data_IF_168981882085
#
_entry.id   IF_168981882085
#
_cell.length_a   1.000
_cell.length_b   1.000
_cell.length_c   1.000
_cell.angle_alpha   90.00
_cell.angle_beta   90.00
_cell.angle_gamma   90.00
#
_symmetry.space_group_name_H-M   'P 1'
#
loop_
_entity.id
_entity.type
_entity.pdbx_description
1 polymer ?
#
# COMPACT_ATOMS: atom_id res chain seq x y z
N UNK A 1 27.01 -4.72 -16.25
CA UNK A 1 25.76 -5.14 -15.86
C UNK A 1 25.06 -3.91 -16.25
N UNK A 2 23.55 -3.62 -16.56
CA UNK A 2 22.65 -2.37 -16.76
C UNK A 2 21.91 -3.08 -15.33
N UNK A 3 21.10 -1.96 -14.06
CA UNK A 3 20.64 -1.97 -13.06
C UNK A 3 19.74 -1.84 -13.54
N UNK A 4 18.26 -2.77 -13.45
CA UNK A 4 16.73 -2.38 -13.31
C UNK A 4 15.99 -2.37 -12.78
N UNK A 5 14.92 -1.02 -12.47
CA UNK A 5 14.80 -0.34 -11.20
C UNK A 5 12.83 -1.12 -11.65
N UNK A 6 12.29 -1.49 -11.02
CA UNK A 6 10.92 -1.99 -10.94
C UNK A 6 10.13 -0.44 -9.87
N UNK A 7 9.33 0.19 -10.81
CA UNK A 7 8.81 1.50 -9.52
C UNK A 7 7.34 0.95 -9.08
N UNK A 8 7.27 0.13 -8.36
CA UNK A 8 6.14 -0.53 -7.34
C UNK A 8 4.95 0.21 -7.34
N UNK A 9 5.29 1.89 -6.70
CA UNK A 9 4.57 2.87 -6.79
C UNK A 9 3.53 3.37 -7.70
N UNK A 10 4.39 3.13 -8.85
CA UNK A 10 3.45 3.03 -10.71
C UNK A 10 3.01 2.12 -11.15
N UNK A 11 3.55 0.95 -10.50
CA UNK A 11 2.79 -0.29 -10.64
C UNK A 11 1.19 -0.78 -10.23
N UNK A 12 1.53 -0.33 -8.60
CA UNK A 12 0.56 -0.41 -7.71
C UNK A 12 -1.04 0.46 -8.69
N UNK A 13 -0.77 1.46 -9.04
CA UNK A 13 -2.02 2.31 -9.45
C UNK A 13 -2.02 2.03 -11.55
N UNK A 14 -1.17 1.00 -12.09
CA UNK A 14 -1.47 0.43 -13.57
C UNK A 14 -2.62 1.00 -14.23
N UNK A 15 -3.67 1.64 -14.78
CA UNK A 15 -4.97 1.68 -14.89
C UNK A 15 -5.23 0.54 -15.92
N UNK A 16 -4.11 -0.23 -16.80
CA UNK A 16 -4.31 -0.81 -17.82
C UNK A 16 -4.22 -2.25 -16.89
N UNK A 17 -4.32 -2.34 -15.45
CA UNK A 17 -4.55 -3.82 -14.30
C UNK A 17 -5.89 -3.13 -13.58
N UNK A 18 -5.98 -2.18 -13.12
CA UNK A 18 -6.74 -1.63 -11.98
C UNK A 18 -8.15 -0.73 -12.82
N UNK A 19 -7.93 -0.70 -13.97
CA UNK A 19 -9.09 0.32 -14.86
C UNK A 19 -8.84 1.23 -14.73
N UNK A 20 -9.79 2.44 -15.29
CA UNK A 20 -9.48 3.86 -15.16
C UNK A 20 -9.84 4.51 -13.88
N UNK A 21 -10.19 3.83 -12.87
CA UNK A 21 -10.23 4.59 -11.77
C UNK A 21 -9.32 4.18 -11.20
N UNK A 22 -8.33 4.04 -11.27
CA UNK A 22 -6.72 3.35 -11.14
C UNK A 22 -6.55 4.10 -10.01
N UNK A 23 -6.29 5.60 -9.94
CA UNK A 23 -5.87 7.14 -9.35
C UNK A 23 -6.91 7.17 -7.75
N UNK A 24 -8.27 6.50 -8.10
CA UNK A 24 -8.67 6.91 -6.67
C UNK A 24 -8.91 5.65 -5.89
N UNK A 25 -9.28 6.07 -4.62
CA UNK A 25 -9.17 5.39 -3.86
C UNK A 25 -10.93 4.67 -3.88
N UNK A 26 -10.44 2.92 -4.08
CA UNK A 26 -11.86 2.34 -4.70
C UNK A 26 -11.51 1.26 -3.75
N UNK A 27 -12.42 1.24 -2.98
CA UNK A 27 -12.82 -0.38 -1.82
C UNK A 27 -13.47 -1.63 -2.92
N UNK A 28 -12.32 -2.95 -3.51
CA UNK A 28 -12.63 -3.60 -4.08
C UNK A 28 -12.69 -5.29 -3.16
N UNK A 29 -13.03 -6.15 -4.11
CA UNK A 29 -13.06 -7.64 -3.72
C UNK A 29 -11.71 -7.74 -3.43
N UNK A 30 -11.49 -8.58 -2.34
CA UNK A 30 -10.29 -8.64 -1.87
C UNK A 30 -9.43 -9.66 -2.81
N UNK A 31 -9.83 -10.61 -3.60
CA UNK A 31 -9.68 -11.26 -4.77
C UNK A 31 -8.77 -10.76 -5.95
N UNK A 32 -9.55 -8.89 -5.84
CA UNK A 32 -8.67 -8.30 -6.95
C UNK A 32 -7.24 -7.87 -6.26
N UNK A 33 -7.45 -7.73 -4.93
CA UNK A 33 -6.05 -7.36 -4.26
C UNK A 33 -4.86 -8.39 -4.23
N UNK A 34 -5.49 -9.66 -3.93
CA UNK A 34 -4.62 -11.26 -3.81
C UNK A 34 -3.97 -11.11 -5.22
N UNK A 35 -4.43 -10.73 -6.53
CA UNK A 35 -4.44 -11.38 -7.77
C UNK A 35 -3.30 -9.86 -8.14
N UNK A 36 -3.43 -8.46 -8.13
CA UNK A 36 -3.07 -7.51 -8.80
C UNK A 36 -2.36 -6.32 -7.48
N UNK A 37 -2.35 -6.58 -6.09
CA UNK A 37 -1.36 -5.44 -5.41
C UNK A 37 -0.22 -6.28 -5.65
N UNK A 38 0.66 -4.89 -5.53
CA UNK A 38 2.29 -5.49 -6.08
C UNK A 38 3.04 -5.16 -4.43
N UNK A 39 2.08 -4.26 -3.25
CA UNK A 39 2.20 -3.46 -2.01
C UNK A 39 3.37 -4.30 -1.49
N UNK A 40 3.39 -5.78 -1.42
CA UNK A 40 4.22 -6.24 -0.65
C UNK A 40 5.26 -7.07 -1.46
N UNK A 41 5.58 -6.96 -2.56
CA UNK A 41 6.57 -7.35 -3.75
C UNK A 41 6.22 -9.05 -3.47
N UNK A 42 4.96 -9.61 -3.72
CA UNK A 42 4.80 -11.26 -3.35
C UNK A 42 5.33 -11.75 -4.61
N UNK A 43 5.46 -10.96 -5.59
CA UNK A 43 5.93 -11.21 -7.39
C UNK A 43 7.27 -11.42 -7.14
N UNK A 44 8.13 -11.14 -6.38
CA UNK A 44 9.50 -11.38 -6.06
C UNK A 44 9.88 -12.54 -4.86
N UNK A 45 9.38 -13.32 -5.30
CA UNK A 45 9.65 -14.81 -5.10
C UNK A 45 10.00 -15.86 -6.24
N UNK A 46 11.39 -16.41 -6.25
CA UNK A 46 11.16 -17.35 -7.07
C UNK A 46 12.36 -18.50 -6.83
N UNK A 47 12.50 -19.33 -6.60
CA UNK A 47 12.79 -20.65 -5.67
C UNK A 47 13.67 -20.83 -6.83
N UNK A 48 13.98 -20.85 -7.82
CA UNK A 48 14.56 -21.13 -8.89
C UNK A 48 15.79 -20.67 -8.55
N UNK A 49 15.93 -19.22 -8.38
CA UNK A 49 16.64 -18.55 -8.07
C UNK A 49 17.51 -18.43 -6.64
N UNK A 50 18.70 -18.87 -6.63
CA UNK A 50 19.30 -19.51 -5.11
C UNK A 50 18.41 -20.53 -4.45
N UNK A 51 17.75 -20.98 -4.76
CA UNK A 51 16.71 -21.51 -3.90
C UNK A 51 16.10 -20.66 -3.19
N UNK A 52 15.59 -19.77 -3.60
CA UNK A 52 14.85 -18.64 -2.76
C UNK A 52 15.26 -17.56 -1.74
N UNK A 53 16.74 -18.21 -2.11
CA UNK A 53 18.00 -16.78 -0.72
C UNK A 53 17.87 -15.46 -1.24
N UNK A 54 17.03 -15.17 -2.36
CA UNK A 54 17.16 -14.24 -3.03
C UNK A 54 15.40 -13.35 -3.03
N UNK A 55 14.56 -14.33 -2.81
CA UNK A 55 12.96 -13.36 -2.17
C UNK A 55 13.30 -12.11 -1.54
N UNK A 56 12.65 -11.16 -1.96
CA UNK A 56 12.27 -10.09 -1.50
C UNK A 56 11.15 -9.63 -1.50
N UNK A 57 10.59 -10.44 -0.98
CA UNK A 57 8.62 -10.14 -0.40
C UNK A 57 9.04 -9.61 0.61
N UNK A 58 8.21 -8.64 0.86
CA UNK A 58 7.92 -8.11 2.78
C UNK A 58 7.66 -9.06 3.90
N UNK A 59 8.53 -9.67 4.13
CA UNK A 59 8.82 -10.22 5.78
C UNK A 59 7.39 -9.61 6.65
N UNK A 60 6.84 -8.63 6.44
CA UNK A 60 6.58 -7.72 7.36
C UNK A 60 4.65 -7.65 6.72
N UNK A 61 4.29 -8.52 5.86
CA UNK A 61 3.24 -8.71 5.07
C UNK A 61 1.99 -8.89 6.05
N UNK A 62 2.09 -9.95 6.66
CA UNK A 62 0.97 -10.33 7.60
C UNK A 62 0.77 -9.37 9.00
N UNK A 63 1.78 -8.90 9.53
CA UNK A 63 1.88 -8.15 10.51
C UNK A 63 1.31 -6.58 10.07
N UNK A 64 2.09 -6.36 8.94
CA UNK A 64 0.83 -5.07 8.46
C UNK A 64 -0.39 -5.10 8.26
N UNK A 65 -0.74 -6.45 8.00
CA UNK A 65 -2.01 -6.66 7.62
C UNK A 65 -2.98 -6.62 9.02
N UNK A 66 -2.63 -7.17 9.95
CA UNK A 66 -2.81 -7.62 11.25
C UNK A 66 -2.61 -5.95 12.00
N UNK A 67 -1.83 -5.36 11.86
CA UNK A 67 -1.89 -3.80 12.41
C UNK A 67 -3.24 -3.26 11.69
N UNK A 68 -2.97 -2.78 10.43
CA UNK A 68 -4.07 -2.42 9.71
C UNK A 68 -5.52 -2.80 10.13
N UNK A 69 -5.69 -4.05 10.29
CA UNK A 69 -7.47 -4.77 10.70
C UNK A 69 -7.58 -4.19 12.02
N UNK A 70 -6.73 -4.36 13.42
CA UNK A 70 -6.76 -3.95 14.35
C UNK A 70 -7.05 -2.21 14.61
N UNK A 71 -6.35 -1.69 13.66
CA UNK A 71 -6.48 -0.35 14.13
C UNK A 71 -7.93 0.46 13.29
N UNK A 72 -8.58 -0.21 11.92
CA UNK A 72 -9.87 0.01 11.54
C UNK A 72 -10.77 -0.45 12.62
N UNK A 73 -10.63 -1.92 13.35
CA UNK A 73 -11.97 -2.53 14.48
C UNK A 73 -11.95 -1.43 15.23
N UNK A 74 -11.09 -1.11 16.25
CA UNK A 74 -10.87 -0.15 17.39
C UNK A 74 -11.14 1.51 17.15
N UNK A 75 -10.96 1.98 15.93
CA UNK A 75 -10.81 3.61 15.87
C UNK A 75 -12.53 3.34 15.51
N UNK A 76 -13.22 4.28 16.31
CA UNK A 76 -14.39 4.80 16.15
C UNK A 76 -14.45 5.68 15.30
N UNK A 77 -14.60 5.46 13.68
CA UNK A 77 -14.52 6.21 12.72
C UNK A 77 -15.69 7.44 13.06
N UNK A 78 -16.84 6.95 13.48
CA UNK A 78 -18.10 8.08 13.48
C UNK A 78 -17.83 8.90 15.00
N UNK A 79 -16.94 8.81 15.71
CA UNK A 79 -16.70 9.95 16.82
C UNK A 79 -15.60 10.48 15.78
N UNK A 80 -15.18 11.01 15.03
CA UNK A 80 -14.25 11.98 14.56
C UNK A 80 -14.38 12.30 12.75
N UNK A 81 -14.10 13.91 12.34
CA UNK A 81 -14.27 13.77 11.03
C UNK A 81 -12.61 14.64 10.57
N UNK A 82 -12.14 14.66 9.76
CA UNK A 82 -10.95 14.93 9.54
C UNK A 82 -11.61 15.91 8.58
N UNK A 83 -10.22 17.10 8.90
CA UNK A 83 -10.48 18.89 8.43
C UNK A 83 -10.31 18.91 6.63
N UNK A 84 -9.54 17.82 6.01
CA UNK A 84 -10.02 17.72 4.53
C UNK A 84 -8.72 17.40 3.87
N UNK A 85 -8.27 17.62 2.50
CA UNK A 85 -7.67 16.88 2.05
C UNK A 85 -6.14 17.64 1.76
N UNK A 86 -6.17 18.88 1.92
CA UNK A 86 -5.34 20.13 2.34
C UNK A 86 -4.77 20.19 3.39
N UNK A 87 -4.73 19.65 4.78
CA UNK A 87 -4.48 19.22 5.87
C UNK A 87 -3.52 17.89 6.16
N UNK A 88 -2.93 17.47 4.94
CA UNK A 88 -2.38 16.08 5.06
C UNK A 88 -0.71 16.90 4.60
N UNK A 89 -0.09 16.40 5.66
CA UNK A 89 1.16 16.78 5.32
C UNK A 89 2.10 15.89 4.87
N UNK A 90 2.71 15.86 3.76
CA UNK A 90 3.26 14.39 2.77
C UNK A 90 4.75 14.95 3.06
N UNK A 91 5.38 13.69 3.37
CA UNK A 91 6.97 13.31 3.44
C UNK A 91 7.26 12.67 2.18
N UNK A 92 8.01 13.29 1.10
CA UNK A 92 8.29 12.76 0.03
C UNK A 92 10.27 12.31 0.45
N UNK A 93 10.97 12.63 1.20
CA UNK A 93 12.69 12.17 1.46
C UNK A 93 12.71 10.67 1.13
N UNK A 94 11.74 10.25 1.16
CA UNK A 94 11.87 8.49 1.12
C UNK A 94 11.04 7.83 -0.43
N UNK A 95 11.41 7.00 -0.70
CA UNK A 95 11.11 6.02 -1.79
C UNK A 95 9.29 5.95 -1.65
N UNK A 96 8.36 6.15 -1.05
CA UNK A 96 7.26 6.39 -1.00
C UNK A 96 6.59 7.18 -0.25
N UNK A 97 5.75 8.29 -0.49
CA UNK A 97 5.18 9.32 0.39
C UNK A 97 4.74 8.90 1.73
N UNK A 98 5.25 9.54 2.86
CA UNK A 98 4.45 9.20 4.14
C UNK A 98 3.56 9.97 4.45
N UNK A 99 2.35 9.93 4.78
CA UNK A 99 1.45 11.35 5.70
C UNK A 99 2.18 11.43 7.19
N UNK A 100 3.02 12.47 7.61
CA UNK A 100 3.47 13.06 8.37
C UNK A 100 2.40 13.35 9.89
N UNK A 101 1.63 14.38 9.14
CA UNK A 101 0.94 14.82 9.61
C UNK A 101 -0.76 14.56 9.12
N UNK A 102 -1.71 14.77 9.85
CA UNK A 102 -3.51 15.03 9.50
C UNK A 102 -4.29 15.56 10.79
N UNK A 103 -4.66 16.27 10.69
CA UNK A 103 -5.96 16.36 12.12
C UNK A 103 -7.41 15.61 11.82
N UNK A 104 -7.75 15.27 12.87
CA UNK A 104 -8.93 14.85 13.41
C UNK A 104 -9.80 15.46 14.38
N UNK A 105 -10.84 16.07 14.29
CA UNK A 105 -11.35 16.58 15.36
C UNK A 105 -12.80 15.80 15.61
N UNK A 106 -13.57 15.42 17.04
CA UNK A 106 -13.95 14.89 17.25
C UNK A 106 -15.76 15.84 16.55
N UNK A 107 -16.27 15.16 16.26
CA UNK A 107 -17.67 15.46 15.53
C UNK A 107 -18.81 15.58 16.92
#
# INVERSE_FOLDING_TARGET
GVRHVLFLGRAQRDSKKWGDDSHNFTLRELSEYETKSVGFAEMAVDENVLGGRNDRDCPGKDLALLIGQLFFEEFDQSAWRADGAADIELDHAGAIAQVTSFTLRPV
#
